data_IF_401297580989
#
_entry.id   IF_401297580989
#
_cell.length_a   1.000
_cell.length_b   1.000
_cell.length_c   1.000
_cell.angle_alpha   90.00
_cell.angle_beta   90.00
_cell.angle_gamma   90.00
#
_symmetry.space_group_name_H-M   'P 1'
#
loop_
_entity.id
_entity.type
_entity.pdbx_description
1 polymer ?
#
# COMPACT_ATOMS: atom_id res chain seq x y z
N UNK A 1 -39.02 -3.87 25.22
CA UNK A 1 -38.02 -2.50 26.22
C UNK A 1 -38.29 -1.04 25.76
N UNK A 2 -38.26 -0.41 25.88
CA UNK A 2 -38.34 1.06 25.63
C UNK A 2 -36.84 1.36 25.60
N UNK A 3 -36.41 2.24 24.07
CA UNK A 3 -35.46 2.23 24.13
C UNK A 3 -34.90 4.02 23.93
N UNK A 4 -33.95 4.77 24.59
CA UNK A 4 -33.73 6.43 23.91
C UNK A 4 -32.87 6.58 23.39
N UNK A 5 -32.98 7.02 22.13
CA UNK A 5 -32.39 7.32 21.01
C UNK A 5 -31.20 8.38 21.77
N UNK A 6 -29.83 8.22 21.00
CA UNK A 6 -28.20 8.86 22.11
C UNK A 6 -28.60 10.13 21.40
N UNK A 7 -29.11 10.46 20.16
CA UNK A 7 -28.96 11.33 19.33
C UNK A 7 -30.37 12.50 19.41
N UNK A 8 -31.55 12.01 19.63
CA UNK A 8 -32.65 12.66 19.78
C UNK A 8 -33.58 12.92 20.93
N UNK A 9 -32.66 12.01 21.71
CA UNK A 9 -33.27 12.06 23.26
C UNK A 9 -35.14 11.23 23.28
N UNK A 10 -35.08 11.15 22.35
CA UNK A 10 -36.56 10.38 21.99
C UNK A 10 -36.79 8.93 22.44
N UNK A 11 -37.76 8.32 22.95
CA UNK A 11 -38.37 6.94 22.78
C UNK A 11 -38.34 6.24 21.68
N UNK A 12 -37.85 4.90 21.26
CA UNK A 12 -38.06 4.25 20.05
C UNK A 12 -38.67 2.70 20.59
N UNK A 13 -39.68 2.25 19.73
CA UNK A 13 -39.87 1.04 19.83
C UNK A 13 -38.79 0.11 18.97
N UNK A 14 -38.46 -1.36 19.83
CA UNK A 14 -37.78 -2.44 19.49
C UNK A 14 -37.86 -2.65 18.27
N UNK A 15 -38.80 -2.79 17.60
CA UNK A 15 -39.49 -3.08 16.26
C UNK A 15 -38.88 -2.55 14.83
N UNK A 16 -38.15 -1.47 15.26
CA UNK A 16 -37.82 -0.52 13.68
C UNK A 16 -36.43 -1.17 12.85
N UNK A 17 -37.23 -2.05 12.35
CA UNK A 17 -36.71 -2.67 11.02
C UNK A 17 -35.62 -1.58 10.58
N UNK A 18 -34.19 -2.40 10.06
CA UNK A 18 -33.45 -2.46 10.88
C UNK A 18 -32.30 -1.13 11.03
N UNK A 19 -31.84 -0.71 12.27
CA UNK A 19 -30.77 0.56 12.57
C UNK A 19 -31.11 1.74 12.34
N UNK A 20 -32.43 2.29 11.63
CA UNK A 20 -32.51 3.73 11.50
C UNK A 20 -33.23 4.36 12.53
N UNK A 21 -33.15 5.39 13.57
CA UNK A 21 -34.05 5.80 14.19
C UNK A 21 -35.15 6.76 13.49
N UNK A 22 -36.72 6.35 13.50
CA UNK A 22 -37.87 7.23 12.76
C UNK A 22 -37.74 8.38 12.67
N UNK A 23 -37.13 8.68 13.92
CA UNK A 23 -37.35 10.30 14.53
C UNK A 23 -35.95 10.79 14.11
N UNK A 24 -35.35 10.52 13.87
CA UNK A 24 -33.77 11.66 13.10
C UNK A 24 -32.73 10.75 11.89
N UNK A 25 -33.44 9.67 11.85
CA UNK A 25 -33.03 8.69 10.60
C UNK A 25 -31.29 8.47 10.78
N UNK A 26 -31.17 8.26 11.73
CA UNK A 26 -29.38 8.12 12.09
C UNK A 26 -29.38 6.90 12.60
N UNK A 27 -28.60 6.40 12.19
CA UNK A 27 -27.94 4.40 12.71
C UNK A 27 -27.83 4.49 14.11
N UNK A 28 -28.68 4.07 15.04
CA UNK A 28 -28.71 3.51 16.13
C UNK A 28 -28.32 1.99 16.65
N UNK A 29 -27.05 2.08 17.40
CA UNK A 29 -26.63 1.34 17.69
C UNK A 29 -26.87 0.42 19.50
N UNK A 30 -28.12 -0.61 19.26
CA UNK A 30 -28.93 -0.86 20.53
C UNK A 30 -27.39 -2.50 21.27
N UNK A 31 -27.39 -1.74 23.14
CA UNK A 31 -26.92 -2.83 23.74
C UNK A 31 -27.23 -3.94 23.53
N UNK A 32 -27.04 -5.32 23.04
CA UNK A 32 -27.29 -6.10 23.10
C UNK A 32 -27.13 -7.12 21.28
N UNK A 33 -26.69 -6.34 20.41
CA UNK A 33 -26.21 -7.40 19.10
C UNK A 33 -24.76 -7.66 19.40
N UNK A 34 -24.06 -8.03 20.07
CA UNK A 34 -22.72 -8.27 20.54
C UNK A 34 -22.82 -10.22 20.62
N UNK A 35 -24.36 -10.23 21.38
CA UNK A 35 -23.80 -11.95 21.58
C UNK A 35 -24.02 -12.70 20.40
N UNK A 36 -23.10 -13.41 20.11
CA UNK A 36 -22.98 -14.50 19.18
C UNK A 36 -23.78 -15.08 19.42
N UNK A 37 -24.80 -15.62 18.38
CA UNK A 37 -26.07 -16.52 18.44
C UNK A 37 -25.78 -17.76 19.12
N UNK A 38 -26.41 -18.08 20.40
CA UNK A 38 -25.82 -19.19 21.44
C UNK A 38 -26.55 -20.47 20.25
N UNK A 39 -25.57 -21.47 19.35
CA UNK A 39 -25.79 -22.57 18.48
C UNK A 39 -26.45 -23.35 19.76
N UNK A 40 -27.61 -23.68 20.00
CA UNK A 40 -28.34 -25.23 20.44
C UNK A 40 -27.83 -26.09 19.68
N UNK A 41 -27.33 -26.83 20.49
CA UNK A 41 -27.05 -28.19 19.63
C UNK A 41 -27.98 -29.04 19.57
N UNK A 42 -29.16 -29.08 18.72
CA UNK A 42 -30.02 -29.74 18.54
C UNK A 42 -29.19 -31.18 18.36
N UNK A 43 -29.85 -32.37 19.55
CA UNK A 43 -29.63 -34.16 19.20
C UNK A 43 -30.36 -34.20 18.08
N UNK A 44 -29.97 -34.19 16.95
CA UNK A 44 -30.39 -34.88 15.88
C UNK A 44 -29.89 -36.18 15.24
N UNK A 45 -30.15 -37.30 15.72
CA UNK A 45 -29.58 -38.44 14.95
C UNK A 45 -29.97 -38.78 13.82
N UNK A 46 -29.19 -37.65 12.83
CA UNK A 46 -29.42 -38.83 11.41
C UNK A 46 -28.26 -39.71 11.01
N UNK A 47 -28.68 -40.87 10.83
CA UNK A 47 -28.65 -42.14 10.35
C UNK A 47 -28.50 -41.97 8.66
N UNK A 48 -26.58 -41.71 8.64
CA UNK A 48 -26.28 -41.33 7.02
C UNK A 48 -26.32 -42.85 6.65
N UNK A 49 -26.88 -43.00 5.03
CA UNK A 49 -26.50 -44.52 4.48
C UNK A 49 -25.25 -44.39 3.91
N UNK A 50 -24.77 -45.58 3.89
CA UNK A 50 -23.57 -46.30 3.69
C UNK A 50 -23.17 -45.52 2.13
N UNK A 51 -21.42 -44.85 2.95
CA UNK A 51 -20.51 -44.55 1.84
C UNK A 51 -19.18 -45.54 1.92
N UNK A 52 -19.71 -47.07 1.78
CA UNK A 52 -18.27 -47.95 1.64
C UNK A 52 -18.28 -47.63 0.28
N UNK A 53 -17.40 -46.71 -0.07
CA UNK A 53 -16.30 -47.08 -1.00
C UNK A 53 -15.18 -46.04 -0.89
N UNK A 54 -13.88 -46.28 -0.80
CA UNK A 54 -12.61 -45.49 -1.13
C UNK A 54 -12.65 -44.09 -0.91
N UNK A 55 -12.06 -43.78 0.67
CA UNK A 55 -11.33 -43.08 0.49
C UNK A 55 -9.77 -43.74 0.97
N UNK A 56 -8.94 -44.10 0.73
CA UNK A 56 -7.40 -44.54 0.73
C UNK A 56 -7.01 -43.14 1.22
N UNK A 57 -7.50 -42.80 2.34
CA UNK A 57 -6.84 -41.75 2.85
C UNK A 57 -5.29 -42.34 3.43
N UNK A 58 -4.42 -42.18 3.15
CA UNK A 58 -2.84 -42.61 4.08
C UNK A 58 -2.98 -41.67 4.84
N UNK A 59 -3.52 -42.43 6.20
CA UNK A 59 -3.38 -41.54 7.28
C UNK A 59 -2.24 -42.12 8.05
N UNK A 60 -1.43 -40.96 7.74
CA UNK A 60 0.01 -41.40 9.10
C UNK A 60 -0.52 -41.20 10.34
N UNK A 61 -0.52 -42.30 10.95
CA UNK A 61 -0.88 -41.97 12.40
C UNK A 61 0.81 -41.75 13.54
N UNK A 62 0.60 -40.26 13.68
CA UNK A 62 1.49 -39.67 14.28
C UNK A 62 1.63 -40.10 15.77
N UNK A 63 0.24 -40.95 16.19
CA UNK A 63 0.45 -41.31 17.85
C UNK A 63 0.75 -42.87 17.98
N UNK A 64 0.94 -43.31 17.20
CA UNK A 64 1.76 -45.17 17.23
C UNK A 64 3.25 -44.47 17.49
N UNK A 65 3.79 -43.78 16.69
CA UNK A 65 5.12 -43.49 16.47
C UNK A 65 5.84 -43.12 17.97
N UNK A 66 5.28 -42.38 18.99
CA UNK A 66 5.70 -42.15 20.31
C UNK A 66 5.43 -43.56 21.17
N UNK A 67 6.14 -44.16 21.33
CA UNK A 67 6.57 -45.15 22.35
C UNK A 67 5.75 -46.75 22.51
N UNK A 68 6.49 -47.57 21.55
CA UNK A 68 7.18 -49.32 22.46
C UNK A 68 8.30 -49.44 21.83
N UNK A 69 8.76 -49.74 22.53
CA UNK A 69 10.01 -50.84 22.93
C UNK A 69 11.16 -50.74 21.36
N UNK A 70 11.04 -50.12 21.09
CA UNK A 70 12.53 -50.04 20.21
C UNK A 70 13.77 -48.73 20.11
N UNK A 71 14.07 -48.42 21.74
CA UNK A 71 15.12 -47.54 21.58
C UNK A 71 16.13 -47.35 20.17
N UNK A 72 16.06 -48.36 19.66
CA UNK A 72 17.49 -47.97 18.71
C UNK A 72 16.89 -47.29 17.34
N UNK A 73 15.89 -47.65 17.56
CA UNK A 73 14.87 -46.87 16.32
C UNK A 73 14.71 -45.26 16.31
N UNK A 74 14.35 -45.13 17.71
CA UNK A 74 14.17 -43.85 17.70
C UNK A 74 15.47 -42.60 17.94
N UNK A 75 16.51 -43.66 18.41
CA UNK A 75 17.80 -43.38 18.62
C UNK A 75 17.88 -42.97 16.94
N UNK A 76 18.13 -43.92 16.27
CA UNK A 76 18.49 -43.71 14.77
C UNK A 76 17.73 -42.97 13.68
N UNK A 77 16.63 -42.61 14.34
CA UNK A 77 15.52 -41.56 13.60
C UNK A 77 16.13 -40.39 14.17
N UNK A 78 16.34 -40.02 15.47
CA UNK A 78 16.95 -38.65 15.73
C UNK A 78 18.40 -38.44 15.00
N UNK A 79 19.06 -39.43 14.86
CA UNK A 79 20.34 -39.28 14.37
C UNK A 79 20.50 -39.10 12.61
N UNK A 80 19.52 -39.32 12.29
CA UNK A 80 18.83 -38.96 10.95
C UNK A 80 18.26 -37.48 10.74
N UNK A 81 17.71 -36.97 11.46
CA UNK A 81 17.48 -35.75 11.62
C UNK A 81 18.13 -34.31 12.35
N UNK A 82 19.28 -35.01 13.00
CA UNK A 82 20.23 -34.34 13.16
C UNK A 82 21.25 -34.16 12.37
N UNK A 83 21.55 -35.21 11.63
CA UNK A 83 22.43 -35.26 10.27
C UNK A 83 22.12 -34.38 9.01
N UNK A 84 20.92 -34.37 8.91
CA UNK A 84 20.03 -33.88 7.84
C UNK A 84 19.85 -32.58 7.92
N UNK A 85 19.96 -32.11 9.11
CA UNK A 85 19.42 -30.56 9.69
C UNK A 85 21.10 -29.96 9.07
N UNK A 86 22.20 -30.39 9.89
CA UNK A 86 23.48 -30.02 10.30
C UNK A 86 24.13 -30.01 9.15
N UNK A 87 23.87 -30.62 7.73
CA UNK A 87 24.34 -30.33 6.55
C UNK A 87 23.21 -29.52 5.74
N UNK A 88 21.93 -29.48 6.23
CA UNK A 88 21.43 -28.43 5.70
C UNK A 88 22.12 -26.87 5.88
N UNK A 89 22.22 -26.66 7.46
CA UNK A 89 22.51 -26.03 7.77
C UNK A 89 24.04 -25.24 7.58
N UNK A 90 24.99 -26.13 7.21
CA UNK A 90 26.10 -26.02 6.72
C UNK A 90 25.89 -25.33 5.30
N UNK A 91 25.31 -25.77 4.25
CA UNK A 91 24.93 -25.63 2.70
C UNK A 91 23.87 -24.71 2.78
N UNK A 92 23.01 -24.24 3.84
CA UNK A 92 22.51 -22.63 3.83
C UNK A 92 22.92 -21.78 4.63
N UNK A 93 24.17 -21.44 4.46
CA UNK A 93 24.94 -20.72 5.25
C UNK A 93 24.60 -19.54 4.07
N UNK A 94 23.44 -18.70 4.05
CA UNK A 94 23.27 -17.22 3.41
C UNK A 94 24.52 -16.53 3.77
N UNK A 95 25.32 -15.76 2.80
CA UNK A 95 26.35 -15.15 2.97
C UNK A 95 25.24 -13.55 3.32
N UNK A 96 25.01 -13.03 4.58
CA UNK A 96 25.01 -12.14 5.08
C UNK A 96 25.61 -10.85 4.11
N UNK A 97 24.87 -10.55 2.86
CA UNK A 97 25.45 -9.61 2.61
C UNK A 97 25.75 -8.00 3.61
N UNK A 98 26.45 -7.84 4.24
CA UNK A 98 26.64 -6.62 4.99
C UNK A 98 27.11 -5.71 4.31
N UNK A 99 26.35 -5.13 4.04
CA UNK A 99 26.20 -3.72 2.68
C UNK A 99 26.83 -2.66 3.44
N UNK A 100 27.60 -2.04 3.39
CA UNK A 100 28.34 -0.74 4.42
C UNK A 100 27.24 0.30 4.40
N UNK A 101 27.39 0.89 5.36
CA UNK A 101 26.50 2.46 5.73
C UNK A 101 26.69 3.23 4.48
N UNK A 102 28.21 3.42 3.88
CA UNK A 102 28.14 4.58 2.37
C UNK A 102 27.48 3.80 1.73
N UNK A 103 27.58 2.50 1.34
CA UNK A 103 27.10 1.59 0.65
C UNK A 103 25.25 1.91 0.30
N UNK A 104 24.84 1.75 1.59
CA UNK A 104 23.58 1.79 1.83
C UNK A 104 23.09 3.30 1.25
N UNK A 105 23.69 4.39 1.53
CA UNK A 105 23.62 5.27 1.32
C UNK A 105 23.52 6.04 -0.23
N UNK A 106 24.81 5.57 -1.39
CA UNK A 106 24.42 5.60 -2.50
C UNK A 106 23.64 4.61 -3.21
N UNK A 107 22.57 3.54 -2.95
CA UNK A 107 21.90 2.84 -3.02
C UNK A 107 20.65 3.42 -2.70
N UNK A 108 20.48 4.22 -1.71
CA UNK A 108 19.08 4.92 -1.00
C UNK A 108 19.57 6.22 -2.08
N UNK A 109 19.57 6.77 -2.44
CA UNK A 109 20.48 7.83 -3.36
C UNK A 109 19.84 7.69 -4.84
N UNK A 110 20.57 6.24 -5.48
CA UNK A 110 20.26 6.27 -6.83
C UNK A 110 18.79 5.36 -6.79
N UNK A 111 17.94 4.81 -6.03
CA UNK A 111 16.54 4.58 -5.92
C UNK A 111 16.02 5.23 -5.92
N UNK A 112 15.63 6.60 -5.02
CA UNK A 112 15.15 8.10 -4.96
C UNK A 112 15.28 9.04 -6.52
N UNK A 113 16.69 8.53 -7.10
CA UNK A 113 16.81 9.88 -8.03
C UNK A 113 15.75 8.61 -9.35
N UNK A 114 15.94 7.35 -9.47
CA UNK A 114 15.09 6.57 -10.43
C UNK A 114 13.36 6.40 -10.00
N UNK A 115 12.71 7.03 -8.96
CA UNK A 115 11.80 7.08 -8.59
C UNK A 115 11.23 8.08 -8.80
N UNK A 116 12.43 9.20 -8.68
CA UNK A 116 11.89 10.79 -9.75
C UNK A 116 12.11 10.88 -10.92
N UNK A 117 12.63 10.70 -11.58
CA UNK A 117 12.85 10.01 -13.08
C UNK A 117 11.52 9.18 -13.53
N UNK A 118 10.85 8.25 -12.68
CA UNK A 118 9.74 7.21 -13.40
C UNK A 118 8.60 8.39 -13.25
N UNK A 119 8.69 9.03 -12.26
CA UNK A 119 7.97 10.55 -11.55
C UNK A 119 8.04 11.55 -12.88
N UNK A 120 8.82 11.90 -12.95
CA UNK A 120 8.83 12.77 -14.50
C UNK A 120 8.88 12.80 -15.93
N UNK A 121 9.10 11.26 -16.08
CA UNK A 121 8.23 10.64 -17.21
C UNK A 121 6.92 10.16 -17.31
N UNK A 122 6.56 9.85 -16.27
CA UNK A 122 4.63 10.28 -16.11
C UNK A 122 4.51 11.62 -16.27
N UNK A 123 4.87 12.20 -15.57
CA UNK A 123 4.25 13.90 -15.80
C UNK A 123 4.79 14.16 -16.88
N UNK A 124 5.81 14.23 -18.11
CA UNK A 124 5.72 14.34 -19.43
C UNK A 124 4.67 13.17 -20.18
N UNK A 125 4.28 12.34 -20.06
CA UNK A 125 3.36 11.73 -20.49
C UNK A 125 2.17 12.18 -20.32
N UNK A 126 1.19 13.13 -19.56
CA UNK A 126 -0.10 13.46 -18.84
C UNK A 126 0.28 14.72 -19.37
N UNK A 127 1.13 15.51 -19.05
CA UNK A 127 0.82 17.22 -19.49
C UNK A 127 1.96 17.61 -20.79
N UNK A 128 2.58 16.42 -21.89
CA UNK A 128 3.38 16.46 -22.93
C UNK A 128 5.34 16.59 -22.62
N UNK A 129 5.33 17.89 -21.65
CA UNK A 129 6.13 18.10 -20.98
C UNK A 129 7.12 18.03 -19.66
N UNK A 130 8.37 18.10 -19.72
CA UNK A 130 8.56 18.13 -18.11
C UNK A 130 8.74 19.36 -17.20
N UNK A 131 8.58 19.45 -16.10
CA UNK A 131 9.19 20.72 -15.10
C UNK A 131 9.47 21.25 -15.86
N UNK A 132 9.46 22.77 -15.88
CA UNK A 132 10.99 23.50 -15.81
C UNK A 132 11.62 24.28 -14.72
N UNK A 133 12.66 24.04 -14.93
CA UNK A 133 13.75 24.63 -13.91
C UNK A 133 12.99 25.64 -12.62
N UNK A 134 11.98 26.72 -13.61
CA UNK A 134 11.35 27.53 -12.54
C UNK A 134 10.71 26.54 -11.60
N UNK A 135 9.86 26.29 -12.15
CA UNK A 135 8.56 24.97 -11.22
C UNK A 135 9.33 23.90 -10.61
N UNK A 136 10.34 23.65 -11.06
CA UNK A 136 11.11 22.63 -10.30
C UNK A 136 10.63 21.45 -9.92
N UNK A 137 11.24 20.50 -9.07
CA UNK A 137 10.65 18.89 -8.48
C UNK A 137 9.59 19.17 -7.58
N UNK A 138 9.34 20.56 -7.15
CA UNK A 138 7.87 20.93 -6.61
C UNK A 138 7.06 20.81 -7.62
N UNK A 139 6.78 20.89 -9.15
CA UNK A 139 5.53 20.27 -9.54
C UNK A 139 5.24 19.05 -10.09
N UNK A 140 5.82 18.57 -9.28
CA UNK A 140 5.60 16.56 -8.82
C UNK A 140 4.60 16.36 -7.99
N UNK A 141 4.46 17.34 -6.69
CA UNK A 141 3.95 17.27 -5.52
C UNK A 141 2.64 18.42 -5.75
N UNK A 142 2.96 19.61 -5.82
CA UNK A 142 1.87 20.51 -5.79
C UNK A 142 1.59 20.93 -7.51
N UNK A 143 0.24 20.70 -7.91
CA UNK A 143 -0.10 21.26 -8.92
C UNK A 143 0.26 23.07 -9.51
N UNK A 144 1.18 22.49 -10.41
CA UNK A 144 1.54 24.47 -11.33
C UNK A 144 0.89 24.72 -11.93
N UNK A 145 -0.12 24.10 -12.32
CA UNK A 145 -1.59 25.30 -12.55
C UNK A 145 -1.47 24.92 -14.58
N UNK A 146 -0.68 23.46 -14.77
CA UNK A 146 -0.41 22.73 -16.01
C UNK A 146 -1.66 21.87 -16.62
N UNK A 147 -2.32 22.26 -17.56
CA UNK A 147 -3.21 21.49 -18.08
C UNK A 147 -3.09 19.88 -18.70
N UNK A 148 -3.87 18.75 -17.92
CA UNK A 148 -2.89 17.50 -17.84
C UNK A 148 -2.57 17.03 -17.11
N UNK A 149 -2.28 17.72 -15.75
CA UNK A 149 -1.88 17.61 -14.49
C UNK A 149 -2.48 16.30 -13.74
N UNK A 150 -2.04 15.00 -13.66
CA UNK A 150 -2.75 13.90 -13.44
C UNK A 150 -2.86 13.86 -11.61
N UNK A 151 -2.23 14.85 -10.74
CA UNK A 151 -2.58 14.42 -9.46
C UNK A 151 -0.88 14.37 -9.04
N UNK A 152 -0.76 14.21 -7.92
CA UNK A 152 0.30 13.53 -7.16
C UNK A 152 1.47 12.64 -7.77
N UNK A 153 2.21 12.58 -8.03
CA UNK A 153 3.24 12.02 -8.74
C UNK A 153 4.13 11.27 -8.40
N UNK A 154 4.76 12.16 -6.65
CA UNK A 154 4.85 11.31 -5.82
C UNK A 154 4.33 12.10 -4.27
N UNK A 155 4.17 11.45 -3.32
CA UNK A 155 4.01 11.35 -1.76
C UNK A 155 4.79 12.88 -1.30
N UNK A 156 6.14 13.13 -1.45
CA UNK A 156 6.59 13.70 -0.90
C UNK A 156 7.91 14.02 -1.60
N UNK A 157 8.37 14.86 -1.33
CA UNK A 157 9.90 15.33 -1.49
C UNK A 157 10.80 14.96 -0.46
N UNK A 158 12.10 14.59 -0.41
CA UNK A 158 12.76 14.28 0.27
C UNK A 158 13.97 14.73 -0.03
N UNK A 159 15.24 14.57 0.93
CA UNK A 159 16.06 15.59 0.05
C UNK A 159 17.13 13.92 0.36
N UNK A 160 18.52 14.27 -0.13
CA UNK A 160 19.12 12.90 -0.36
C UNK A 160 19.53 12.29 0.90
N UNK A 161 20.71 11.42 1.04
CA UNK A 161 20.73 10.38 2.03
C UNK A 161 21.74 11.53 3.04
N UNK A 162 22.11 12.47 2.14
CA UNK A 162 23.12 13.36 2.82
C UNK A 162 22.93 14.62 3.16
N UNK A 163 21.55 14.78 3.29
CA UNK A 163 20.60 15.72 3.22
C UNK A 163 20.57 17.35 2.93
N UNK A 164 20.89 17.00 1.48
CA UNK A 164 21.27 17.83 0.00
C UNK A 164 20.15 17.95 -0.80
N UNK A 165 19.36 19.20 -1.14
CA UNK A 165 18.53 18.55 -2.31
C UNK A 165 19.07 18.20 -3.61
N UNK A 166 18.02 17.35 -4.45
CA UNK A 166 18.50 17.14 -5.61
C UNK A 166 18.24 17.88 -6.32
N UNK A 167 19.13 17.84 -7.31
CA UNK A 167 19.62 19.05 -8.41
C UNK A 167 18.74 18.71 -9.53
N UNK A 168 18.03 19.83 -10.60
CA UNK A 168 16.92 19.28 -11.49
C UNK A 168 17.31 20.79 -12.13
N UNK A 169 17.51 20.20 -13.51
CA UNK A 169 17.76 21.29 -14.97
C UNK A 169 16.79 20.78 -15.68
N UNK A 170 16.12 21.59 -16.47
CA UNK A 170 15.06 21.38 -17.02
C UNK A 170 14.67 22.00 -18.38
N UNK A 171 14.91 22.21 -19.70
CA UNK A 171 14.93 22.67 -20.81
C UNK A 171 13.39 22.54 -21.27
N UNK A 172 12.71 21.39 -20.48
CA UNK A 172 10.78 21.25 -20.73
C UNK A 172 11.06 19.55 -22.01
N UNK A 173 12.21 19.44 -22.35
CA UNK A 173 12.49 18.17 -22.99
C UNK A 173 13.08 17.62 -22.74
N UNK A 174 14.44 18.02 -22.43
CA UNK A 174 14.96 17.08 -21.97
C UNK A 174 15.48 17.49 -20.58
N UNK A 175 16.02 16.73 -19.59
CA UNK A 175 15.80 17.08 -17.75
C UNK A 175 17.55 16.78 -17.51
N UNK A 176 18.43 17.00 -16.45
CA UNK A 176 19.24 16.26 -15.77
C UNK A 176 18.38 16.78 -14.78
N UNK A 177 19.12 15.54 -13.90
CA UNK A 177 18.83 15.33 -12.73
C UNK A 177 19.87 14.38 -11.50
N UNK A 178 20.36 15.05 -10.63
CA UNK A 178 21.70 14.50 -9.55
C UNK A 178 21.55 14.63 -8.47
N UNK A 179 21.97 13.71 -7.70
CA UNK A 179 22.42 14.30 -6.01
C UNK A 179 24.03 14.56 -6.11
N UNK A 180 23.91 15.72 -5.55
CA UNK A 180 25.68 16.09 -5.20
C UNK A 180 26.36 15.31 -4.20
N UNK A 181 25.63 13.94 -3.68
CA UNK A 181 26.39 13.07 -2.78
C UNK A 181 27.35 13.21 -1.75
N UNK A 182 27.93 13.01 -0.87
CA UNK A 182 28.65 12.95 0.16
C UNK A 182 29.36 14.50 0.60
N UNK A 183 30.04 15.24 -0.84
CA UNK A 183 30.74 16.53 -0.22
C UNK A 183 29.81 17.71 -0.63
N UNK A 184 28.32 17.59 -1.46
CA UNK A 184 27.38 18.39 -1.63
C UNK A 184 27.87 19.30 -2.69
N UNK A 185 28.61 19.32 -3.48
CA UNK A 185 29.13 19.93 -4.44
C UNK A 185 28.49 19.54 -5.62
N UNK A 186 28.52 20.39 -6.80
CA UNK A 186 28.18 19.83 -8.04
C UNK A 186 29.22 20.17 -8.97
N UNK A 187 29.52 18.47 -10.04
CA UNK A 187 30.31 18.48 -11.39
C UNK A 187 31.50 17.82 -10.27
N UNK A 188 31.65 16.74 -8.89
CA UNK A 188 32.40 16.08 -8.71
C UNK A 188 32.18 14.71 -8.94
N UNK A 189 33.27 13.89 -9.08
CA UNK A 189 33.32 12.46 -8.92
C UNK A 189 32.03 11.68 -8.29
N UNK A 190 31.92 12.29 -7.15
CA UNK A 190 30.88 11.85 -6.70
C UNK A 190 29.57 11.93 -6.58
N UNK A 191 29.17 12.89 -7.52
CA UNK A 191 27.37 13.13 -8.38
C UNK A 191 26.71 11.53 -8.90
N UNK A 192 25.78 11.63 -8.15
CA UNK A 192 24.96 9.86 -8.71
C UNK A 192 24.32 10.64 -9.53
N UNK A 193 23.88 9.47 -10.66
CA UNK A 193 22.96 10.24 -11.55
C UNK A 193 22.07 9.18 -11.70
N UNK A 194 20.48 8.97 -12.15
CA UNK A 194 19.64 7.73 -12.20
C UNK A 194 20.24 6.99 -12.84
N UNK A 195 20.03 5.56 -12.95
CA UNK A 195 20.74 4.87 -14.10
C UNK A 195 19.89 4.63 -15.39
N UNK A 196 21.18 4.33 -16.46
CA UNK A 196 20.34 4.84 -17.40
C UNK A 196 19.48 3.74 -17.86
N UNK A 197 17.84 3.97 -17.89
CA UNK A 197 16.67 3.22 -18.26
C UNK A 197 16.62 2.81 -19.48
N UNK A 198 16.55 1.70 -20.16
CA UNK A 198 16.01 2.04 -21.66
C UNK A 198 14.29 1.89 -21.66
N UNK A 199 14.04 2.24 -23.12
CA UNK A 199 12.53 2.55 -23.44
C UNK A 199 11.57 1.56 -22.80
N UNK A 200 11.81 0.30 -22.97
CA UNK A 200 11.67 -0.68 -22.49
C UNK A 200 10.99 -1.00 -20.97
N UNK A 201 12.59 -0.76 -20.42
CA UNK A 201 11.99 -0.76 -19.01
C UNK A 201 10.57 0.43 -18.16
N UNK A 202 11.22 1.89 -18.86
CA UNK A 202 10.20 2.66 -18.53
C UNK A 202 9.03 2.16 -18.69
N UNK A 203 8.65 1.90 -19.75
CA UNK A 203 7.58 1.35 -20.27
C UNK A 203 7.05 0.17 -19.29
N UNK A 204 7.86 -0.43 -18.84
CA UNK A 204 7.54 -1.57 -17.92
C UNK A 204 6.90 -0.81 -16.92
N UNK A 205 7.42 0.25 -15.84
CA UNK A 205 7.54 0.70 -14.94
C UNK A 205 6.38 1.52 -15.33
N UNK A 206 6.03 2.18 -16.26
CA UNK A 206 4.67 3.10 -16.92
C UNK A 206 3.47 2.08 -17.05
N UNK A 207 3.35 0.92 -17.51
CA UNK A 207 2.32 -0.02 -17.65
C UNK A 207 2.08 -0.60 -16.52
N UNK A 208 2.83 -0.65 -15.59
CA UNK A 208 2.59 -1.44 -14.33
C UNK A 208 1.53 -0.71 -13.43
N UNK A 209 0.36 -0.37 -13.44
CA UNK A 209 -0.60 0.30 -12.65
C UNK A 209 -0.76 -0.58 -11.65
N UNK A 210 0.83 -0.10 -10.87
CA UNK A 210 0.12 0.07 -9.20
C UNK A 210 -1.08 1.01 -9.08
N UNK A 211 -2.11 0.49 -9.00
CA UNK A 211 -3.01 1.60 -8.02
C UNK A 211 -2.31 2.26 -7.05
N UNK A 212 -2.03 3.31 -7.69
CA UNK A 212 -1.81 5.02 -7.03
C UNK A 212 -2.82 4.71 -5.75
N UNK A 213 -2.74 4.75 -4.61
CA UNK A 213 -3.76 5.49 -3.26
C UNK A 213 -5.17 6.18 -3.94
N UNK A 214 -6.62 5.15 -4.29
CA UNK A 214 -7.70 5.52 -4.41
C UNK A 214 -7.97 7.14 -3.14
N UNK A 215 -7.22 8.24 -3.93
CA UNK A 215 -7.93 8.97 -3.11
C UNK A 215 -9.25 9.04 -3.16
N UNK A 216 -10.26 9.15 -2.04
CA UNK A 216 -11.76 8.99 -2.25
C UNK A 216 -12.24 10.28 -2.59
N UNK A 217 -12.26 10.17 -3.59
CA UNK A 217 -13.39 10.81 -4.10
C UNK A 217 -14.87 10.96 -4.18
N UNK A 218 -15.30 11.80 -3.31
CA UNK A 218 -16.55 12.05 -2.27
C UNK A 218 -16.75 13.14 -1.50
N UNK A 219 -16.56 14.36 -2.27
CA UNK A 219 -17.37 15.71 -1.93
C UNK A 219 -17.41 16.35 -3.29
N UNK A 220 -18.43 17.00 -3.48
CA UNK A 220 -19.04 17.76 -4.86
C UNK A 220 -18.55 18.84 -3.93
N UNK A 221 -18.37 19.90 -5.57
CA UNK A 221 -18.23 21.14 -4.93
C UNK A 221 -19.88 22.09 -4.46
N UNK A 222 -19.92 22.61 -3.42
CA UNK A 222 -20.93 23.55 -3.57
C UNK A 222 -21.23 24.67 -4.32
N UNK A 223 -21.84 24.98 -5.37
CA UNK A 223 -21.95 26.24 -5.63
C UNK A 223 -23.00 27.09 -5.00
N UNK A 224 -22.24 28.14 -4.88
CA UNK A 224 -22.98 29.40 -4.55
C UNK A 224 -23.66 29.93 -6.23
N UNK A 225 -25.05 30.15 -6.14
CA UNK A 225 -25.90 30.82 -5.84
C UNK A 225 -26.37 32.32 -6.43
N UNK A 226 -27.17 31.81 -7.52
CA UNK A 226 -27.72 32.59 -8.65
C UNK A 226 -28.37 34.02 -7.98
N UNK A 227 -28.43 34.89 -8.02
CA UNK A 227 -28.66 36.26 -7.63
C UNK A 227 -28.77 37.23 -8.75
N UNK A 228 -30.37 36.99 -9.23
CA UNK A 228 -30.33 37.87 -9.82
C UNK A 228 -30.39 39.42 -9.46
N UNK A 229 -30.25 40.56 -9.73
CA UNK A 229 -30.25 41.86 -10.05
C UNK A 229 -29.80 43.03 -11.38
N UNK A 230 -31.04 43.40 -12.05
CA UNK A 230 -30.89 44.74 -12.97
C UNK A 230 -29.63 45.02 -13.37
N UNK A 231 -29.03 45.53 -14.04
CA UNK A 231 -29.31 46.81 -15.00
C UNK A 231 -29.74 48.11 -14.39
N UNK A 232 -28.85 49.02 -14.69
CA UNK A 232 -28.92 50.63 -15.23
C UNK A 232 -27.90 51.33 -15.61
N UNK A 233 -27.90 51.51 -17.31
CA UNK A 233 -27.03 52.19 -18.03
C UNK A 233 -27.27 53.54 -17.52
N UNK A 234 -26.55 54.44 -17.61
CA UNK A 234 -26.48 55.94 -17.88
C UNK A 234 -25.88 56.93 -17.54
N UNK A 235 -25.29 58.05 -18.24
CA UNK A 235 -23.97 58.50 -18.33
C UNK A 235 -24.05 60.02 -18.04
N UNK A 236 -23.02 61.12 -18.86
CA UNK A 236 -21.69 60.75 -19.05
C UNK A 236 -20.53 61.08 -18.43
#
# INVERSE_FOLDING_TARGET
MKLICGYCRKEITADAKPRLCPHCGRIVIMPGLLDPPRIQSGSGSRRRPGRERARRAVAVNLSEFISERRPVIALGLLGLMLAVSGIFMARFSFPTSQMTIVQRRFQTAQNELTVLRIALERFRRDCGRYPRTSEGLLALVNDPGVEGWGGYYITHLRPDPWRTRYVYRSDGQTFALFSCGPDGEEGTEDDISPPDLSAAELAAYLSSDKPGVKTRAGSQPASPGKLDEKVDLGPP
#
